data_IF_414971371296
#
_entry.id   IF_414971371296
#
_cell.length_a   1.000
_cell.length_b   1.000
_cell.length_c   1.000
_cell.angle_alpha   90.00
_cell.angle_beta   90.00
_cell.angle_gamma   90.00
#
_symmetry.space_group_name_H-M   'P 1'
#
loop_
_entity.id
_entity.type
_entity.pdbx_description
1 polymer ?
#
# COMPACT_ATOMS: atom_id res chain seq x y z
N UNK A 1 62.77 16.99 93.82
CA UNK A 1 63.11 17.77 94.66
C UNK A 1 61.82 19.64 94.68
N UNK A 2 60.92 19.99 95.42
CA UNK A 2 60.65 21.00 95.87
C UNK A 2 60.15 21.77 94.36
N UNK A 3 58.39 22.78 94.47
CA UNK A 3 58.20 23.29 95.19
C UNK A 3 58.26 24.86 94.50
N UNK A 4 57.12 25.38 94.34
CA UNK A 4 56.45 26.89 93.94
C UNK A 4 56.64 27.46 92.58
N UNK A 5 55.58 27.98 91.83
CA UNK A 5 54.59 29.11 91.69
C UNK A 5 55.66 30.54 92.02
N UNK A 6 54.31 31.05 91.50
CA UNK A 6 53.85 32.98 91.02
C UNK A 6 54.69 33.37 90.00
N UNK A 7 53.61 33.40 88.98
CA UNK A 7 52.49 34.26 88.90
C UNK A 7 52.79 35.46 88.32
N UNK A 8 51.97 36.46 87.41
CA UNK A 8 50.69 37.21 87.34
C UNK A 8 50.98 37.79 86.00
N UNK A 9 49.70 38.42 84.98
CA UNK A 9 49.16 39.26 84.71
C UNK A 9 50.01 39.53 82.89
N UNK A 10 48.65 39.62 81.98
CA UNK A 10 48.72 40.26 80.74
C UNK A 10 47.65 40.46 79.99
N UNK A 11 46.62 40.75 79.84
CA UNK A 11 45.62 41.01 78.65
C UNK A 11 44.74 40.31 77.81
N UNK A 12 43.74 40.50 78.19
CA UNK A 12 42.24 40.80 77.16
C UNK A 12 42.57 40.91 76.06
N UNK A 13 42.06 40.02 75.43
CA UNK A 13 41.35 40.73 73.84
C UNK A 13 40.08 39.83 73.42
N UNK A 14 39.26 39.90 73.76
CA UNK A 14 37.86 39.66 73.09
C UNK A 14 37.38 39.54 71.90
N UNK A 15 37.40 38.30 71.46
CA UNK A 15 37.19 37.71 70.03
C UNK A 15 35.54 37.02 70.00
N UNK A 16 34.67 37.46 69.59
CA UNK A 16 33.02 37.64 69.46
C UNK A 16 33.09 36.15 68.93
N UNK A 17 31.84 35.22 69.53
CA UNK A 17 31.16 33.93 69.00
C UNK A 17 30.32 34.64 67.72
N UNK A 18 30.32 33.60 66.88
CA UNK A 18 29.47 33.66 65.91
C UNK A 18 29.47 32.54 64.66
N UNK A 19 28.41 31.56 64.76
CA UNK A 19 27.93 30.09 64.48
C UNK A 19 27.94 30.20 62.92
N UNK A 20 28.65 29.10 62.72
CA UNK A 20 28.41 27.93 61.12
C UNK A 20 27.19 28.71 60.07
N UNK A 21 27.96 28.41 58.84
CA UNK A 21 27.35 28.28 57.26
C UNK A 21 28.09 27.17 56.47
N UNK A 22 28.06 26.04 57.08
CA UNK A 22 28.04 25.15 55.82
C UNK A 22 26.92 24.86 55.15
N UNK A 23 27.15 25.85 53.73
CA UNK A 23 25.80 25.79 52.91
C UNK A 23 26.20 26.50 51.85
N UNK A 24 26.97 27.00 50.97
CA UNK A 24 27.08 27.20 49.65
C UNK A 24 27.84 26.43 48.41
N UNK A 25 28.31 25.13 48.84
CA UNK A 25 29.74 24.59 47.59
C UNK A 25 28.58 23.52 46.94
N UNK A 26 27.13 23.17 47.32
CA UNK A 26 26.19 22.30 46.72
C UNK A 26 25.44 22.91 45.54
N UNK A 27 24.98 24.01 45.38
CA UNK A 27 23.76 24.42 44.88
C UNK A 27 23.87 24.77 43.57
N UNK A 28 25.45 25.21 42.95
CA UNK A 28 25.91 25.09 41.61
C UNK A 28 26.25 24.08 41.11
N UNK A 29 26.75 22.85 41.54
CA UNK A 29 27.07 21.75 40.53
C UNK A 29 25.90 20.76 40.71
N UNK A 30 24.70 21.24 41.06
CA UNK A 30 23.47 20.21 40.66
C UNK A 30 22.66 21.34 39.87
N UNK A 31 22.63 22.66 39.90
CA UNK A 31 22.04 23.21 38.55
C UNK A 31 22.33 23.01 37.64
N UNK A 32 24.22 23.01 37.16
CA UNK A 32 24.83 22.35 36.02
C UNK A 32 24.37 21.06 35.51
N UNK A 33 24.42 19.85 36.44
CA UNK A 33 23.95 18.79 36.01
C UNK A 33 22.52 18.35 35.52
N UNK A 34 21.49 19.37 36.14
CA UNK A 34 20.38 19.32 35.93
C UNK A 34 19.98 20.06 34.53
N UNK A 35 20.96 20.99 34.16
CA UNK A 35 20.54 21.76 32.76
C UNK A 35 21.54 20.78 31.59
N UNK A 36 22.10 20.20 32.11
CA UNK A 36 22.57 19.15 31.37
C UNK A 36 22.01 17.56 30.62
N UNK A 37 21.15 17.70 31.82
CA UNK A 37 19.75 16.27 31.62
C UNK A 37 18.76 16.50 30.65
N UNK A 38 18.37 17.94 30.96
CA UNK A 38 17.06 18.73 30.21
C UNK A 38 17.58 18.68 28.85
N UNK A 39 19.12 18.78 28.42
CA UNK A 39 19.52 19.24 27.24
C UNK A 39 19.60 17.86 26.19
N UNK A 40 19.33 16.36 26.67
CA UNK A 40 19.44 15.05 26.22
C UNK A 40 18.12 14.20 26.20
N UNK A 41 17.31 15.15 27.06
CA UNK A 41 15.70 15.51 26.49
C UNK A 41 15.16 15.66 25.91
N UNK A 42 16.12 16.32 24.50
CA UNK A 42 15.27 16.90 22.99
C UNK A 42 15.71 16.16 22.20
N UNK A 43 15.56 14.35 23.03
CA UNK A 43 15.34 13.66 21.54
C UNK A 43 13.95 14.17 20.82
N UNK A 44 14.98 14.94 19.62
CA UNK A 44 13.99 15.02 18.27
C UNK A 44 13.09 13.92 18.11
N UNK A 45 11.66 14.64 18.55
CA UNK A 45 10.20 14.29 18.16
C UNK A 45 10.60 14.71 16.43
N UNK A 46 11.49 14.47 15.85
CA UNK A 46 11.34 14.78 14.52
C UNK A 46 9.70 14.22 13.79
N UNK A 47 8.70 15.02 13.29
CA UNK A 47 7.20 14.81 13.19
C UNK A 47 7.71 13.13 11.79
N UNK A 48 7.49 11.83 12.44
CA UNK A 48 6.75 11.15 11.43
C UNK A 48 6.58 11.81 10.03
N UNK A 49 7.74 11.94 9.19
CA UNK A 49 6.91 12.49 8.14
C UNK A 49 5.79 11.91 7.29
N UNK A 50 4.49 11.96 6.79
CA UNK A 50 3.85 11.00 6.39
C UNK A 50 4.10 10.58 5.14
N UNK A 51 3.94 9.51 4.93
CA UNK A 51 4.51 9.15 3.62
C UNK A 51 3.50 9.96 2.37
N UNK A 52 4.53 10.37 1.56
CA UNK A 52 3.40 10.83 0.10
C UNK A 52 2.60 9.97 -0.33
N UNK A 53 1.33 10.83 -0.10
CA UNK A 53 0.00 9.90 -0.70
C UNK A 53 -0.03 9.87 -2.33
N UNK A 54 0.60 10.78 -3.28
CA UNK A 54 0.76 10.67 -4.53
C UNK A 54 1.56 8.94 -5.33
N UNK A 55 1.13 8.94 -6.08
CA UNK A 55 2.06 7.58 -6.90
C UNK A 55 3.24 8.88 -7.70
N UNK A 56 4.19 7.90 -7.46
CA UNK A 56 5.79 8.19 -7.39
C UNK A 56 5.76 8.21 -9.31
N UNK A 57 6.61 8.13 -9.92
CA UNK A 57 7.08 8.19 -11.35
C UNK A 57 7.64 6.75 -11.75
N UNK A 58 7.91 6.34 -10.76
CA UNK A 58 8.06 5.09 -11.11
C UNK A 58 7.08 3.95 -11.01
N UNK A 59 6.28 4.16 -9.99
CA UNK A 59 5.01 3.77 -9.72
C UNK A 59 3.74 3.79 -10.94
N UNK A 60 3.74 4.79 -11.23
CA UNK A 60 2.88 5.26 -12.50
C UNK A 60 3.49 4.63 -13.92
N UNK A 61 4.89 4.88 -14.11
CA UNK A 61 5.94 3.65 -15.40
C UNK A 61 4.89 2.66 -15.47
N UNK A 62 5.44 2.09 -14.15
CA UNK A 62 5.31 0.42 -13.95
C UNK A 62 3.65 -0.31 -13.97
N UNK A 63 2.89 0.58 -13.88
CA UNK A 63 0.98 0.87 -14.33
C UNK A 63 1.17 0.65 -15.72
N UNK A 64 1.74 2.13 -16.09
CA UNK A 64 1.22 2.17 -17.70
C UNK A 64 1.89 1.25 -18.41
N UNK A 65 3.38 0.39 -17.72
CA UNK A 65 3.35 -0.82 -18.29
C UNK A 65 2.91 -1.95 -18.44
N UNK A 66 2.19 -2.09 -17.19
CA UNK A 66 1.32 -3.71 -17.24
C UNK A 66 -0.25 -3.40 -17.86
N UNK A 67 -0.63 -2.28 -17.88
CA UNK A 67 -1.78 -1.30 -18.59
C UNK A 67 -1.49 -2.20 -20.52
N UNK A 68 -0.28 -1.51 -20.56
CA UNK A 68 0.23 -1.94 -22.33
C UNK A 68 0.39 -3.44 -22.14
N UNK A 69 1.08 -4.29 -21.81
CA UNK A 69 1.56 -5.62 -21.70
C UNK A 69 0.36 -6.49 -21.47
N UNK A 70 -0.57 -6.23 -20.17
CA UNK A 70 -1.98 -6.93 -20.69
C UNK A 70 -2.71 -6.79 -21.35
N UNK A 71 -2.58 -5.29 -22.27
CA UNK A 71 -3.58 -5.23 -23.29
C UNK A 71 -3.15 -6.32 -24.65
N UNK A 72 -1.92 -6.15 -24.60
CA UNK A 72 -1.32 -6.90 -26.12
C UNK A 72 -1.42 -8.48 -25.87
N UNK A 73 -1.35 -8.78 -24.67
CA UNK A 73 -1.68 -10.28 -24.12
C UNK A 73 -2.80 -10.67 -24.29
N UNK A 74 -3.90 -9.68 -23.76
CA UNK A 74 -4.79 -9.92 -24.13
C UNK A 74 -5.48 -9.99 -25.77
N UNK A 75 -5.36 -9.58 -26.63
CA UNK A 75 -5.35 -9.15 -27.82
C UNK A 75 -4.86 -10.69 -28.45
N UNK A 76 -3.51 -10.70 -28.37
CA UNK A 76 -2.90 -12.12 -28.23
C UNK A 76 -3.82 -13.29 -28.14
N UNK A 77 -4.02 -13.63 -27.02
CA UNK A 77 -4.88 -14.52 -26.41
C UNK A 77 -6.28 -14.94 -27.09
N UNK A 78 -6.51 -13.83 -27.64
CA UNK A 78 -8.35 -14.00 -28.24
C UNK A 78 -8.13 -14.00 -30.03
N UNK A 79 -7.58 -13.32 -30.32
CA UNK A 79 -6.61 -13.28 -31.86
C UNK A 79 -6.80 -14.55 -32.63
N UNK A 80 -7.06 -14.70 -33.76
CA UNK A 80 -7.62 -15.98 -34.57
C UNK A 80 -8.58 -16.90 -33.97
N UNK A 81 -8.84 -16.69 -32.79
CA UNK A 81 -9.84 -18.08 -32.28
C UNK A 81 -10.85 -18.42 -33.00
N UNK A 82 -11.31 -19.42 -33.37
CA UNK A 82 -12.42 -19.77 -33.74
C UNK A 82 -13.62 -19.49 -33.59
N UNK A 83 -15.26 -19.66 -33.65
CA UNK A 83 -16.45 -19.83 -33.42
C UNK A 83 -16.28 -20.63 -32.22
N UNK A 84 -15.71 -22.10 -32.79
CA UNK A 84 -15.82 -23.25 -32.24
C UNK A 84 -15.07 -23.35 -30.56
N UNK A 85 -13.94 -22.86 -30.94
CA UNK A 85 -12.49 -22.32 -29.87
C UNK A 85 -13.64 -21.21 -29.01
N UNK A 86 -14.03 -20.48 -28.93
CA UNK A 86 -14.58 -19.23 -28.69
C UNK A 86 -15.56 -20.18 -27.59
N UNK A 87 -16.34 -20.79 -28.12
CA UNK A 87 -17.54 -21.47 -26.78
C UNK A 87 -16.93 -23.26 -26.30
N UNK A 88 -16.43 -23.54 -26.80
CA UNK A 88 -15.77 -24.67 -26.58
C UNK A 88 -15.09 -24.63 -24.67
N UNK A 89 -16.23 -25.44 -24.03
CA UNK A 89 -15.70 -25.42 -22.58
C UNK A 89 -14.88 -26.55 -21.88
N UNK A 90 -13.57 -26.91 -21.53
CA UNK A 90 -13.24 -27.71 -21.10
C UNK A 90 -13.92 -28.83 -19.89
N UNK A 91 -14.67 -27.95 -19.39
CA UNK A 91 -16.24 -29.22 -18.76
C UNK A 91 -17.23 -28.18 -18.45
N UNK A 92 -18.22 -28.44 -17.80
CA UNK A 92 -19.66 -27.54 -17.84
C UNK A 92 -19.88 -26.66 -16.57
N UNK A 93 -18.72 -26.73 -16.00
CA UNK A 93 -18.90 -25.70 -14.32
C UNK A 93 -17.42 -24.78 -15.06
N UNK A 94 -16.87 -24.91 -15.72
CA UNK A 94 -15.26 -24.17 -16.47
C UNK A 94 -15.46 -23.33 -17.73
N UNK A 95 -14.84 -22.05 -17.14
CA UNK A 95 -15.24 -21.09 -18.49
C UNK A 95 -14.65 -21.42 -19.59
N UNK A 96 -15.02 -21.36 -20.90
CA UNK A 96 -14.47 -20.85 -22.24
C UNK A 96 -13.59 -19.94 -22.14
N UNK A 97 -12.93 -20.10 -23.84
CA UNK A 97 -12.11 -18.52 -23.44
C UNK A 97 -13.17 -17.05 -24.07
N UNK A 98 -14.49 -17.06 -24.92
CA UNK A 98 -15.41 -16.27 -24.52
C UNK A 98 -15.86 -15.76 -23.42
N UNK A 99 -15.92 -16.93 -22.75
CA UNK A 99 -16.72 -16.87 -21.09
C UNK A 99 -15.75 -15.96 -20.05
N UNK A 100 -14.15 -16.58 -20.33
CA UNK A 100 -13.01 -15.83 -19.51
C UNK A 100 -12.86 -14.39 -20.29
N UNK A 101 -12.45 -14.15 -21.29
CA UNK A 101 -12.62 -12.65 -22.00
C UNK A 101 -13.63 -11.91 -21.83
N UNK A 102 -15.21 -12.01 -21.37
CA UNK A 102 -16.30 -11.69 -21.41
C UNK A 102 -15.96 -10.93 -19.59
N UNK A 103 -15.64 -11.93 -18.78
CA UNK A 103 -15.01 -11.97 -17.33
C UNK A 103 -14.08 -10.79 -17.23
N UNK A 104 -13.19 -10.52 -17.77
CA UNK A 104 -12.05 -9.52 -18.27
C UNK A 104 -13.02 -7.99 -18.70
N UNK A 105 -13.62 -8.50 -18.95
CA UNK A 105 -13.91 -6.60 -19.28
C UNK A 105 -15.34 -6.60 -18.83
N UNK A 106 -16.02 -7.41 -17.82
CA UNK A 106 -16.71 -6.60 -16.75
C UNK A 106 -16.40 -6.58 -15.38
N UNK A 107 -15.49 -7.10 -15.18
CA UNK A 107 -14.25 -7.20 -14.29
C UNK A 107 -13.40 -5.58 -14.21
N UNK A 108 -12.57 -5.23 -15.74
CA UNK A 108 -12.68 -4.31 -15.95
C UNK A 108 -13.09 -2.97 -15.49
N UNK A 109 -13.83 -3.20 -15.92
CA UNK A 109 -15.66 -2.02 -15.93
C UNK A 109 -15.26 -1.82 -14.26
N UNK A 110 -15.75 -2.98 -13.52
CA UNK A 110 -16.08 -3.03 -11.93
C UNK A 110 -14.71 -2.59 -10.98
N UNK A 111 -13.83 -2.79 -11.69
CA UNK A 111 -12.17 -3.02 -10.94
C UNK A 111 -11.74 -1.20 -11.06
N UNK A 112 -11.85 -0.23 -12.31
CA UNK A 112 -12.45 1.31 -12.84
C UNK A 112 -12.82 2.04 -12.09
N UNK A 113 -14.25 1.28 -11.97
CA UNK A 113 -15.54 1.62 -10.96
C UNK A 113 -14.46 2.10 -9.22
N UNK A 114 -14.14 0.76 -9.12
CA UNK A 114 -13.53 0.92 -7.83
C UNK A 114 -12.64 2.03 -7.55
N UNK A 115 -11.50 2.24 -8.21
CA UNK A 115 -10.70 2.91 -8.31
C UNK A 115 -11.08 4.25 -8.43
N UNK A 116 -12.41 4.70 -8.97
CA UNK A 116 -13.04 6.23 -8.68
C UNK A 116 -13.46 6.62 -7.81
N UNK A 117 -14.39 5.59 -7.32
CA UNK A 117 -14.81 5.31 -6.04
C UNK A 117 -14.14 5.69 -4.77
N UNK A 118 -12.79 4.87 -4.65
CA UNK A 118 -11.51 4.97 -4.26
C UNK A 118 -11.25 6.34 -4.03
N UNK A 119 -10.50 6.84 -5.38
CA UNK A 119 -10.01 8.59 -5.53
C UNK A 119 -11.26 9.71 -5.00
N UNK A 120 -12.32 9.39 -5.04
CA UNK A 120 -13.51 10.09 -4.77
C UNK A 120 -14.23 10.52 -3.15
N UNK A 121 -13.35 9.18 -2.61
CA UNK A 121 -13.52 9.20 -1.16
C UNK A 121 -12.78 10.07 -0.23
N UNK A 122 -13.47 10.17 0.87
CA UNK A 122 -12.21 11.71 1.76
C UNK A 122 -11.18 10.95 2.09
N UNK A 123 -10.15 11.78 2.16
CA UNK A 123 -8.41 11.15 2.95
C UNK A 123 -9.17 10.42 3.95
N UNK A 124 -8.41 9.02 4.16
CA UNK A 124 -8.21 8.46 5.25
C UNK A 124 -6.79 8.42 5.55
N UNK A 125 -6.99 8.76 7.26
CA UNK A 125 -5.92 9.19 8.11
C UNK A 125 -5.03 8.12 8.55
N UNK A 126 -5.34 6.84 8.26
CA UNK A 126 -4.88 5.66 8.44
C UNK A 126 -4.94 4.64 7.34
N UNK A 127 -4.52 5.09 6.16
CA UNK A 127 -4.75 4.39 5.21
C UNK A 127 -3.12 3.48 5.39
N UNK A 128 -1.90 4.57 5.54
CA UNK A 128 -0.63 4.14 5.27
C UNK A 128 -0.52 2.60 6.47
N UNK A 129 -1.25 2.68 8.03
CA UNK A 129 -1.43 1.52 8.44
C UNK A 129 -1.91 0.11 7.49
N UNK A 130 -3.26 0.40 7.42
CA UNK A 130 -4.27 0.16 6.62
C UNK A 130 -3.68 -0.20 5.37
N UNK A 131 -3.17 -0.22 4.61
CA UNK A 131 -2.61 -0.24 2.90
C UNK A 131 -1.26 -0.97 3.24
N UNK A 132 -0.35 -0.91 3.93
CA UNK A 132 1.03 -1.06 4.62
C UNK A 132 1.47 -2.87 3.90
N UNK A 133 1.88 -3.22 2.68
CA UNK A 133 2.70 -4.45 2.32
C UNK A 133 1.68 -5.24 1.06
N UNK A 134 0.23 -4.05 0.82
CA UNK A 134 -0.63 -4.24 0.23
C UNK A 134 -0.18 -4.29 -1.51
N UNK A 135 0.64 -3.43 -1.47
CA UNK A 135 1.31 -3.06 -2.72
C UNK A 135 1.85 -4.82 -3.67
N UNK A 136 2.68 -4.92 -2.91
CA UNK A 136 3.63 -6.24 -2.95
C UNK A 136 3.16 -7.60 -2.92
N UNK A 137 2.19 -7.70 -1.83
CA UNK A 137 0.45 -8.41 -1.76
C UNK A 137 0.50 -8.48 -2.73
N UNK A 138 -0.70 -7.56 -3.64
CA UNK A 138 -1.55 -7.79 -4.90
C UNK A 138 -0.47 -8.32 -6.28
N UNK A 139 0.52 -7.88 -6.35
CA UNK A 139 1.64 -7.78 -7.39
C UNK A 139 1.82 -9.40 -7.33
N UNK A 140 2.07 -9.85 -6.23
CA UNK A 140 2.90 -10.91 -5.80
C UNK A 140 1.24 -12.06 -6.25
N UNK A 141 0.31 -12.15 -5.98
CA UNK A 141 -1.20 -13.09 -5.74
C UNK A 141 -1.93 -12.96 -6.47
N UNK A 142 -2.45 -11.68 -7.27
CA UNK A 142 -3.52 -11.22 -8.33
C UNK A 142 -2.55 -11.92 -9.58
N UNK A 143 -1.99 -11.67 -10.24
CA UNK A 143 -1.58 -12.30 -11.58
C UNK A 143 -0.81 -13.92 -11.64
N UNK A 144 -1.19 -14.36 -10.38
CA UNK A 144 -0.73 -16.04 -10.01
C UNK A 144 -2.06 -17.31 -10.23
N UNK A 145 -1.96 -18.09 -10.71
CA UNK A 145 -3.08 -18.96 -10.99
C UNK A 145 -3.36 -19.63 -9.72
N UNK A 146 -2.85 -19.66 -8.65
CA UNK A 146 -2.99 -20.52 -7.63
C UNK A 146 -4.24 -19.99 -7.12
N UNK A 147 -4.89 -21.38 -6.11
CA UNK A 147 -5.80 -20.87 -5.63
C UNK A 147 -7.16 -20.41 -6.46
N UNK A 148 -8.54 -20.91 -5.71
CA UNK A 148 -9.84 -20.39 -6.83
C UNK A 148 -10.56 -19.97 -6.08
N UNK A 149 -10.74 -18.81 -6.33
CA UNK A 149 -11.47 -17.58 -6.49
C UNK A 149 -12.96 -17.75 -7.01
N UNK A 150 -14.28 -17.52 -6.47
CA UNK A 150 -15.43 -17.19 -7.01
C UNK A 150 -15.66 -16.27 -7.51
N UNK A 151 -16.21 -15.61 -8.59
CA UNK A 151 -16.42 -14.50 -9.38
C UNK A 151 -17.29 -14.05 -8.61
N UNK A 152 -17.41 -12.84 -8.04
CA UNK A 152 -19.25 -11.98 -7.82
C UNK A 152 -19.93 -11.88 -8.78
N UNK A 153 -20.83 -11.73 -8.27
CA UNK A 153 -22.20 -12.23 -9.47
C UNK A 153 -22.24 -11.20 -10.82
N UNK A 154 -22.17 -9.69 -10.26
CA UNK A 154 -21.92 -8.72 -11.43
C UNK A 154 -21.06 -9.20 -12.63
N UNK A 155 -19.80 -9.84 -12.13
CA UNK A 155 -19.01 -10.20 -12.87
C UNK A 155 -18.47 -11.56 -13.43
N UNK A 156 -19.57 -12.30 -13.22
CA UNK A 156 -19.65 -13.54 -14.12
C UNK A 156 -20.16 -13.53 -15.14
N UNK A 157 -19.55 -14.12 -16.29
CA UNK A 157 -19.88 -13.96 -17.71
C UNK A 157 -21.75 -14.45 -17.91
N UNK A 158 -22.33 -13.71 -18.58
CA UNK A 158 -23.72 -13.74 -18.72
C UNK A 158 -24.49 -13.33 -20.15
N UNK A 159 -23.52 -12.06 -20.54
CA UNK A 159 -24.26 -11.76 -21.95
C UNK A 159 -24.13 -12.43 -23.04
N UNK A 160 -22.82 -13.34 -22.97
CA UNK A 160 -22.30 -14.32 -24.01
C UNK A 160 -22.08 -13.36 -25.46
N UNK A 161 -20.95 -12.04 -24.74
CA UNK A 161 -19.99 -11.26 -26.15
C UNK A 161 -19.90 -12.36 -27.11
N UNK A 162 -19.62 -11.62 -28.30
CA UNK A 162 -18.57 -11.89 -29.02
C UNK A 162 -17.46 -11.35 -29.17
N UNK A 163 -16.55 -11.77 -30.23
CA UNK A 163 -14.92 -11.55 -30.26
C UNK A 163 -14.79 -10.11 -30.10
N UNK A 164 -15.44 -9.75 -31.19
CA UNK A 164 -15.36 -8.45 -31.66
C UNK A 164 -16.19 -7.50 -30.58
N UNK A 165 -17.17 -7.97 -29.80
CA UNK A 165 -17.70 -6.68 -28.87
C UNK A 165 -16.84 -6.69 -27.45
N UNK A 166 -16.31 -8.16 -27.45
CA UNK A 166 -15.30 -8.00 -25.71
C UNK A 166 -14.15 -6.73 -26.36
N UNK A 167 -13.27 -6.76 -27.71
CA UNK A 167 -12.30 -5.90 -28.19
C UNK A 167 -13.07 -4.90 -27.92
N UNK A 168 -13.81 -4.11 -28.48
CA UNK A 168 -14.26 -2.82 -28.50
C UNK A 168 -14.30 -2.53 -27.13
N UNK A 169 -15.08 -3.46 -26.52
CA UNK A 169 -15.49 -2.91 -24.87
C UNK A 169 -13.94 -2.44 -24.35
N UNK A 170 -13.21 -3.04 -24.43
CA UNK A 170 -11.77 -3.91 -23.92
C UNK A 170 -11.02 -2.06 -23.82
N UNK A 171 -10.96 -2.30 -25.07
CA UNK A 171 -10.46 -0.91 -25.72
C UNK A 171 -11.04 0.70 -25.34
N UNK A 172 -12.28 0.25 -25.34
CA UNK A 172 -12.62 1.43 -25.12
C UNK A 172 -12.42 1.89 -23.08
N UNK A 173 -12.51 0.84 -21.83
CA UNK A 173 -12.30 0.81 -21.22
C UNK A 173 -10.70 0.84 -21.35
N UNK A 174 -9.57 0.57 -21.39
CA UNK A 174 -8.22 0.72 -21.82
C UNK A 174 -7.57 2.38 -21.73
N UNK A 175 -8.87 2.95 -23.08
CA UNK A 175 -8.74 4.45 -22.99
C UNK A 175 -8.84 5.29 -21.84
N UNK A 176 -9.67 5.02 -21.16
CA UNK A 176 -10.25 6.04 -20.10
C UNK A 176 -9.05 5.44 -18.90
N UNK A 177 -8.57 4.18 -18.12
CA UNK A 177 -8.08 3.46 -17.64
C UNK A 177 -6.32 4.57 -17.95
N UNK A 178 -5.81 4.15 -18.55
CA UNK A 178 -4.53 4.54 -19.54
C UNK A 178 -4.56 6.23 -18.93
N UNK A 179 -5.67 6.69 -19.57
CA UNK A 179 -5.59 8.28 -19.44
C UNK A 179 -5.98 8.77 -17.52
N UNK A 180 -6.71 8.21 -17.07
CA UNK A 180 -6.58 8.06 -15.72
C UNK A 180 -5.21 7.45 -15.26
N UNK A 181 -4.65 6.82 -15.67
CA UNK A 181 -3.12 6.76 -14.59
C UNK A 181 -2.10 7.34 -15.15
N UNK A 182 -1.73 8.13 -16.74
CA UNK A 182 -1.03 8.76 -16.99
C UNK A 182 -1.34 10.16 -16.74
N UNK A 183 -2.26 10.86 -16.21
CA UNK A 183 -2.48 12.04 -16.34
C UNK A 183 -3.17 12.82 -14.32
N UNK A 184 -3.55 11.73 -14.03
CA UNK A 184 -4.02 11.93 -12.37
C UNK A 184 -2.91 12.43 -11.50
N UNK A 185 -3.80 13.87 -11.30
CA UNK A 185 -2.86 14.45 -9.84
C UNK A 185 -3.62 14.40 -8.35
N UNK A 186 -4.53 13.26 -8.42
CA UNK A 186 -4.96 12.69 -7.06
C UNK A 186 -3.99 11.98 -5.96
N UNK A 187 -4.03 12.37 -4.89
CA UNK A 187 -3.50 11.77 -3.87
C UNK A 187 -3.78 10.62 -3.77
N UNK A 188 -3.66 9.38 -4.59
CA UNK A 188 -4.49 8.38 -4.61
C UNK A 188 -4.28 7.28 -3.55
N UNK A 189 -3.11 7.30 -2.91
CA UNK A 189 -2.71 6.18 -1.79
C UNK A 189 -3.73 6.73 -0.20
N UNK A 190 -3.92 8.26 -0.48
CA UNK A 190 -5.06 8.33 0.81
C UNK A 190 -6.29 8.23 0.99
N UNK A 191 -6.66 7.70 -0.27
CA UNK A 191 -8.27 7.38 -0.26
C UNK A 191 -8.49 6.03 -0.63
N UNK A 192 -9.31 5.31 0.40
CA UNK A 192 -9.35 4.08 0.26
C UNK A 192 -11.25 3.21 0.32
N UNK A 193 -10.86 2.17 -0.18
CA UNK A 193 -12.25 1.31 0.09
C UNK A 193 -11.71 0.19 0.64
N UNK A 194 -12.87 -0.79 0.91
CA UNK A 194 -12.41 -1.96 1.74
C UNK A 194 -12.87 -2.70 0.08
N UNK A 195 -12.24 -3.85 -0.11
CA UNK A 195 -12.24 -5.16 -0.84
C UNK A 195 -13.14 -5.76 -0.75
N UNK A 196 -14.22 -6.26 -1.42
CA UNK A 196 -15.56 -7.19 -1.37
C UNK A 196 -14.72 -8.92 -0.58
N UNK A 197 -13.51 -9.34 -1.15
CA UNK A 197 -13.37 -10.60 -0.68
C UNK A 197 -11.88 -10.04 0.24
N UNK A 198 -12.52 -10.43 1.71
CA UNK A 198 -11.51 -10.12 2.96
C UNK A 198 -9.82 -10.35 2.93
N UNK A 199 -9.78 -11.17 2.30
CA UNK A 199 -8.42 -10.98 1.89
C UNK A 199 -7.70 -10.21 1.65
N UNK A 200 -8.37 -9.29 0.48
CA UNK A 200 -7.32 -7.54 0.52
C UNK A 200 -7.52 -7.35 1.78
N UNK A 201 -9.15 -6.86 1.97
CA UNK A 201 -9.00 -5.70 3.56
C UNK A 201 -9.29 -4.12 2.55
N UNK A 202 -9.06 -3.57 3.42
CA UNK A 202 -8.73 -2.01 2.99
C UNK A 202 -7.61 -1.59 1.88
N UNK A 203 -8.10 -1.54 0.67
CA UNK A 203 -7.35 -0.95 -0.42
C UNK A 203 -7.20 0.41 -0.67
N UNK A 204 -6.20 1.10 -1.48
CA UNK A 204 -5.93 2.17 -1.68
C UNK A 204 -6.24 2.61 -3.22
N UNK A 205 -6.93 3.55 -3.82
CA UNK A 205 -6.75 4.00 -4.69
C UNK A 205 -5.71 3.62 -5.68
N UNK A 206 -4.99 3.84 -5.45
CA UNK A 206 -3.72 3.36 -6.51
C UNK A 206 -3.69 1.76 -6.73
N UNK A 207 -3.78 0.83 -5.41
CA UNK A 207 -3.31 -0.47 -5.07
C UNK A 207 -4.69 -1.10 -5.86
N UNK A 208 -5.74 -0.45 -5.67
CA UNK A 208 -7.19 -0.55 -6.73
C UNK A 208 -6.52 -0.68 -8.50
N UNK A 209 -5.98 0.34 -8.70
CA UNK A 209 -5.18 0.86 -9.88
C UNK A 209 -4.27 -0.28 -10.02
N UNK A 210 -3.04 -0.62 -9.77
CA UNK A 210 -2.33 -1.81 -10.52
C UNK A 210 -3.29 -3.56 -10.05
N UNK A 211 -4.75 -3.29 -9.71
CA UNK A 211 -5.19 -4.81 -9.72
C UNK A 211 -6.08 -4.83 -11.02
N UNK A 212 -6.11 -3.79 -11.79
CA UNK A 212 -6.45 -3.78 -12.89
C UNK A 212 -5.94 -4.89 -13.90
N UNK A 213 -5.04 -4.36 -14.28
CA UNK A 213 -3.98 -5.05 -15.08
C UNK A 213 -3.47 -6.45 -14.82
N UNK A 214 -3.35 -6.31 -13.90
CA UNK A 214 -2.65 -7.83 -12.85
C UNK A 214 -3.95 -8.85 -12.88
N UNK A 215 -4.81 -8.17 -12.94
CA UNK A 215 -5.85 -9.43 -13.01
C UNK A 215 -6.44 -9.56 -14.65
N UNK A 216 -6.45 -8.65 -15.54
CA UNK A 216 -6.11 -9.03 -16.83
C UNK A 216 -5.36 -10.16 -16.75
N UNK A 217 -3.79 -10.10 -16.52
CA UNK A 217 -2.63 -10.84 -16.96
C UNK A 217 -3.24 -12.23 -15.81
N UNK A 218 -4.01 -12.20 -15.15
CA UNK A 218 -4.24 -13.62 -14.56
C UNK A 218 -5.20 -14.26 -15.42
N UNK A 219 -5.92 -13.62 -15.75
CA UNK A 219 -7.03 -13.98 -17.08
C UNK A 219 -6.70 -14.93 -18.38
N UNK A 220 -5.58 -14.18 -19.08
CA UNK A 220 -5.26 -14.25 -20.18
C UNK A 220 -4.27 -15.82 -20.10
N UNK A 221 -3.64 -15.93 -18.67
CA UNK A 221 -3.07 -17.23 -18.43
C UNK A 221 -4.74 -18.36 -18.29
N UNK A 222 -5.30 -17.75 -17.74
CA UNK A 222 -6.50 -18.87 -17.76
C UNK A 222 -7.53 -19.24 -19.32
N UNK A 223 -7.48 -18.16 -20.24
CA UNK A 223 -7.17 -18.56 -21.84
C UNK A 223 -6.11 -19.27 -22.08
N UNK A 224 -5.17 -19.00 -21.59
CA UNK A 224 -3.93 -20.41 -22.34
C UNK A 224 -4.18 -21.62 -21.58
N UNK A 225 -4.53 -21.77 -20.18
CA UNK A 225 -5.19 -23.08 -19.52
C UNK A 225 -5.97 -23.51 -20.22
N UNK A 226 -6.97 -23.21 -20.78
CA UNK A 226 -8.30 -23.43 -21.74
C UNK A 226 -7.81 -24.14 -22.96
N UNK A 227 -7.29 -23.39 -23.81
CA UNK A 227 -6.80 -23.21 -24.90
C UNK A 227 -5.56 -24.54 -24.83
N UNK A 228 -4.85 -24.96 -23.95
CA UNK A 228 -3.67 -26.40 -23.21
C UNK A 228 -4.45 -27.61 -23.07
N UNK A 229 -5.83 -27.16 -23.15
CA UNK A 229 -6.81 -28.50 -22.56
C UNK A 229 -6.89 -29.66 -23.49
N UNK A 230 -6.54 -31.16 -23.37
CA UNK A 230 -7.05 -31.98 -24.36
C UNK A 230 -8.64 -31.92 -24.79
N UNK A 231 -8.63 -31.95 -26.17
CA UNK A 231 -10.09 -31.80 -26.51
C UNK A 231 -10.35 -29.95 -27.03
N UNK A 232 -9.58 -29.25 -26.82
CA UNK A 232 -9.13 -28.06 -27.30
C UNK A 232 -9.21 -28.34 -29.36
N UNK A 233 -10.83 -27.54 -29.80
CA UNK A 233 -10.47 -27.29 -31.06
C UNK A 233 -9.27 -27.27 -31.42
N UNK A 234 -9.00 -27.43 -32.48
CA UNK A 234 -7.99 -27.01 -33.97
C UNK A 234 -8.15 -26.02 -34.66
N UNK A 235 -7.58 -25.34 -35.20
CA UNK A 235 -7.97 -24.21 -36.39
C UNK A 235 -7.62 -24.76 -37.75
#
# INVERSE_FOLDING_TARGET
MHIRQFAIAGLVALASFEVKGHAAATATSILIGILQSLLCLAVLTLPLRAADPHISAEERTQVLKWLDESHQEFFAAIDGVSDAQWKWKPAPERWSVGETAEHIVLAEALLFASVRKAAASPPNPAWEEQTKGKTEFIIRVMPSRQGKAVAPEPIVPHEGLTRAQVKERFEKQRVDIVKFAGETQVALKEHTVVHPFPVFGTLNAYQWLIYVPLHTIRHDKQIAEVKSTPGYPAN
#
